data_IF_547680222787
#
_entry.id   IF_547680222787
#
_cell.length_a   1.000
_cell.length_b   1.000
_cell.length_c   1.000
_cell.angle_alpha   90.00
_cell.angle_beta   90.00
_cell.angle_gamma   90.00
#
_symmetry.space_group_name_H-M   'P 1'
#
loop_
_entity.id
_entity.type
_entity.pdbx_description
1 polymer ?
#
# COMPACT_ATOMS: atom_id res chain seq x y z
N UNK A 1 -14.43 13.83 7.31
CA UNK A 1 -12.83 13.22 7.32
C UNK A 1 -12.95 11.54 7.11
N UNK A 2 -13.32 10.83 7.19
CA UNK A 2 -13.55 9.11 6.70
C UNK A 2 -13.73 9.33 5.25
N UNK A 3 -14.54 10.40 4.75
CA UNK A 3 -14.84 10.16 3.21
C UNK A 3 -13.52 10.68 2.89
N UNK A 4 -12.76 11.15 3.11
CA UNK A 4 -11.45 11.67 2.88
C UNK A 4 -10.62 10.55 2.54
N UNK A 5 -10.26 9.42 3.58
CA UNK A 5 -9.64 8.06 3.46
C UNK A 5 -10.32 7.24 2.91
N UNK A 6 -11.60 7.74 2.34
CA UNK A 6 -12.41 6.78 1.34
C UNK A 6 -11.56 6.95 -0.16
N UNK A 7 -11.68 8.18 -0.93
CA UNK A 7 -11.73 8.69 -1.95
C UNK A 7 -9.93 8.63 -2.13
N UNK A 8 -8.95 8.99 -0.99
CA UNK A 8 -7.42 8.67 -1.30
C UNK A 8 -6.96 7.43 -1.20
N UNK A 9 -7.88 6.42 -0.43
CA UNK A 9 -7.23 5.07 -0.83
C UNK A 9 -8.27 4.34 -2.13
N UNK A 10 -9.26 5.39 -2.35
CA UNK A 10 -9.75 4.80 -4.07
C UNK A 10 -8.17 5.12 -5.13
N UNK A 11 -8.09 6.57 -5.04
CA UNK A 11 -7.52 7.18 -5.99
C UNK A 11 -6.00 6.20 -5.81
N UNK A 12 -5.50 6.39 -5.29
CA UNK A 12 -4.19 5.35 -4.79
C UNK A 12 -4.14 4.17 -5.27
N UNK A 13 -5.52 3.35 -4.93
CA UNK A 13 -5.77 2.07 -5.73
C UNK A 13 -5.89 1.76 -6.93
N UNK A 14 -6.82 2.73 -7.52
CA UNK A 14 -7.01 2.79 -9.42
C UNK A 14 -6.22 3.52 -9.82
N UNK A 15 -5.08 4.55 -9.38
CA UNK A 15 -4.14 4.90 -9.91
C UNK A 15 -3.06 3.57 -10.43
N UNK A 16 -2.78 2.64 -8.78
CA UNK A 16 -1.75 2.04 -9.12
C UNK A 16 -2.16 0.81 -10.23
N UNK A 17 -3.78 0.60 -10.11
CA UNK A 17 -4.04 -0.62 -10.76
C UNK A 17 -3.45 -0.29 -12.40
N UNK A 18 -4.00 0.76 -12.97
CA UNK A 18 -3.53 1.66 -13.80
C UNK A 18 -2.25 1.52 -14.35
N UNK A 19 -1.21 2.15 -13.36
CA UNK A 19 0.22 1.87 -13.65
C UNK A 19 0.74 0.68 -13.55
N UNK A 20 0.13 -0.16 -12.85
CA UNK A 20 0.63 -1.73 -13.02
C UNK A 20 0.39 -1.87 -14.53
N UNK A 21 -0.70 -2.06 -14.92
CA UNK A 21 -1.38 -2.62 -16.46
C UNK A 21 -0.71 -1.63 -17.47
N UNK A 22 -0.11 -0.64 -17.34
CA UNK A 22 0.79 0.20 -17.91
C UNK A 22 2.10 -0.65 -18.29
N UNK A 23 2.77 -0.87 -17.15
CA UNK A 23 3.86 -1.34 -16.68
C UNK A 23 4.13 -2.73 -17.50
N UNK A 24 3.04 -3.50 -17.21
CA UNK A 24 3.11 -5.33 -17.87
C UNK A 24 2.58 -4.89 -19.77
N UNK A 25 2.21 -4.17 -19.91
CA UNK A 25 1.73 -3.76 -21.53
C UNK A 25 2.86 -2.99 -22.07
N UNK A 26 3.71 -2.14 -21.56
CA UNK A 26 4.09 -1.49 -22.18
C UNK A 26 6.10 -1.30 -22.52
N UNK A 27 6.42 -2.06 -21.26
CA UNK A 27 7.45 -2.60 -20.53
C UNK A 27 7.49 -4.12 -19.89
N UNK A 28 9.11 -4.53 -19.55
CA UNK A 28 9.22 -5.68 -19.29
C UNK A 28 10.17 -5.07 -17.32
N UNK A 29 8.70 -5.69 -16.63
CA UNK A 29 9.48 -5.57 -15.23
C UNK A 29 10.92 -6.30 -14.87
N UNK A 30 11.25 -7.43 -15.19
CA UNK A 30 12.34 -7.96 -14.77
C UNK A 30 13.71 -7.48 -15.29
N UNK A 31 13.20 -6.51 -16.74
CA UNK A 31 14.68 -6.03 -17.15
C UNK A 31 14.58 -4.58 -16.69
N UNK A 32 13.98 -3.40 -16.69
CA UNK A 32 14.02 -2.26 -16.36
C UNK A 32 14.06 -2.22 -14.60
N UNK A 33 13.22 -3.62 -14.19
CA UNK A 33 13.64 -3.47 -12.89
C UNK A 33 14.85 -3.49 -12.44
N UNK A 34 15.51 -4.17 -12.75
CA UNK A 34 17.11 -4.33 -12.58
C UNK A 34 17.93 -3.00 -13.49
N UNK A 35 17.54 -2.24 -14.25
CA UNK A 35 18.46 -0.90 -14.33
C UNK A 35 18.09 -0.09 -13.08
N UNK A 36 16.53 -0.07 -12.36
CA UNK A 36 16.58 0.77 -11.10
C UNK A 36 17.33 0.19 -10.01
N UNK A 37 17.97 -0.96 -10.07
CA UNK A 37 19.15 -1.37 -8.97
C UNK A 37 20.45 -0.68 -9.34
N UNK A 38 20.79 -0.73 -10.39
CA UNK A 38 22.16 -0.32 -10.86
C UNK A 38 22.26 0.93 -10.33
N UNK A 39 21.03 2.10 -10.71
CA UNK A 39 20.99 3.35 -10.48
C UNK A 39 21.14 3.68 -8.72
N UNK A 40 22.06 4.77 -8.36
CA UNK A 40 21.84 4.94 -7.13
C UNK A 40 20.61 5.71 -6.45
N UNK A 41 20.21 6.22 -6.94
CA UNK A 41 18.66 6.98 -6.59
C UNK A 41 17.44 6.10 -7.18
N UNK A 42 18.08 5.20 -8.13
CA UNK A 42 16.96 4.10 -7.78
C UNK A 42 16.80 3.40 -6.85
N UNK A 43 18.11 2.77 -6.06
CA UNK A 43 18.59 2.46 -4.70
C UNK A 43 17.56 3.28 -3.76
N UNK A 44 17.83 4.42 -3.96
CA UNK A 44 17.35 5.47 -2.53
C UNK A 44 16.11 5.41 -2.44
N UNK A 45 14.98 5.64 -3.75
CA UNK A 45 13.74 5.51 -3.92
C UNK A 45 13.38 4.01 -3.67
N UNK A 46 13.60 3.18 -3.78
CA UNK A 46 13.28 1.91 -3.53
C UNK A 46 13.10 1.67 -1.52
N UNK A 47 14.61 1.85 -1.51
CA UNK A 47 14.50 2.60 0.12
C UNK A 47 13.26 3.20 0.80
N UNK A 48 12.89 4.11 0.23
CA UNK A 48 12.49 5.40 0.42
C UNK A 48 10.89 4.68 0.65
N UNK A 49 10.62 4.21 -0.20
CA UNK A 49 8.96 3.38 -0.56
C UNK A 49 9.14 2.13 0.28
N UNK A 50 9.75 1.48 0.70
CA UNK A 50 9.63 0.22 1.36
C UNK A 50 10.11 0.45 2.98
N UNK A 51 10.53 1.32 3.50
CA UNK A 51 10.44 2.44 4.43
C UNK A 51 9.08 2.56 4.87
N UNK A 52 8.27 3.42 3.75
CA UNK A 52 6.82 3.66 3.78
C UNK A 52 5.95 3.06 4.00
N UNK A 53 6.51 2.02 3.04
CA UNK A 53 5.12 0.36 3.48
C UNK A 53 5.65 -0.16 5.01
N UNK A 54 6.70 -0.42 5.61
CA UNK A 54 6.36 -0.53 6.49
C UNK A 54 5.75 0.41 8.01
N UNK A 55 6.31 1.73 7.98
CA UNK A 55 5.30 2.17 8.85
C UNK A 55 3.67 2.30 8.33
N UNK A 56 3.46 1.74 7.05
CA UNK A 56 2.02 1.61 6.58
C UNK A 56 1.78 -0.01 7.52
N UNK A 57 2.52 -0.58 7.49
CA UNK A 57 2.11 -2.14 7.70
C UNK A 57 2.57 -2.28 9.40
N UNK A 58 3.07 -1.58 10.17
CA UNK A 58 3.27 -1.66 11.54
C UNK A 58 2.02 -0.88 11.90
N UNK A 59 1.72 -0.10 11.34
CA UNK A 59 -0.20 0.74 11.74
C UNK A 59 -1.52 -0.43 11.57
N UNK A 60 -1.06 -1.40 9.70
CA UNK A 60 -1.35 -2.11 9.96
C UNK A 60 -1.85 -3.05 11.01
N UNK A 61 -1.06 -3.86 11.38
CA UNK A 61 -0.63 -4.40 12.85
C UNK A 61 -1.10 -3.97 13.97
N UNK A 62 -1.05 -3.39 14.32
CA UNK A 62 -1.38 -2.19 15.88
C UNK A 62 -3.02 -2.29 15.65
N UNK A 63 -3.12 -1.81 14.72
CA UNK A 63 -4.91 -1.55 13.81
C UNK A 63 -5.66 -2.89 14.18
N UNK A 64 -5.10 -4.04 13.54
CA UNK A 64 -5.94 -4.84 12.74
C UNK A 64 -5.72 -5.98 14.39
N UNK A 65 -4.80 -6.39 15.54
CA UNK A 65 -4.76 -6.97 16.78
C UNK A 65 -4.94 -8.33 16.51
N UNK A 66 -4.58 -8.98 15.01
CA UNK A 66 -4.87 -10.02 14.76
C UNK A 66 -3.83 -10.69 13.96
N UNK A 67 -2.64 -11.47 14.10
CA UNK A 67 -2.17 -11.82 12.66
C UNK A 67 -2.87 -12.57 11.79
N UNK A 68 -3.25 -13.04 12.22
CA UNK A 68 -4.56 -13.54 10.40
C UNK A 68 -4.84 -12.53 10.25
N UNK A 69 -5.37 -11.68 10.58
CA UNK A 69 -5.89 -10.61 9.79
C UNK A 69 -4.66 -9.45 9.17
N UNK A 70 -3.40 -9.62 9.38
CA UNK A 70 -2.88 -8.72 9.39
C UNK A 70 -1.36 -8.93 8.32
N UNK A 71 -1.57 -10.78 8.38
CA UNK A 71 -0.73 -11.25 7.44
C UNK A 71 -0.68 -11.28 6.23
N UNK A 72 -1.75 -11.02 5.50
CA UNK A 72 -2.03 -11.26 4.17
C UNK A 72 -1.97 -9.95 3.77
N UNK A 73 -1.95 -8.88 4.58
CA UNK A 73 -1.76 -7.37 3.85
C UNK A 73 0.01 -7.01 4.46
N UNK A 74 0.54 -7.61 4.64
CA UNK A 74 2.00 -7.46 5.02
C UNK A 74 2.65 -8.27 3.78
N UNK A 75 1.55 -9.63 3.16
CA UNK A 75 2.49 -9.77 1.91
C UNK A 75 2.10 -9.41 0.77
N UNK A 76 0.66 -8.36 0.75
CA UNK A 76 0.93 -7.46 -0.42
C UNK A 76 1.17 -6.29 -0.32
N UNK A 77 1.76 -5.45 0.87
CA UNK A 77 2.80 -4.32 1.17
C UNK A 77 4.03 -5.00 0.46
N UNK A 78 5.06 -6.31 0.74
CA UNK A 78 6.12 -6.64 -0.36
C UNK A 78 5.71 -7.00 -1.58
N UNK A 79 5.04 -7.42 -1.97
CA UNK A 79 4.49 -7.90 -3.44
C UNK A 79 4.04 -6.61 -3.91
N UNK A 80 3.53 -6.26 -3.71
CA UNK A 80 2.15 -4.65 -4.51
C UNK A 80 2.45 -3.71 -4.13
N UNK A 81 3.41 -3.43 -3.08
CA UNK A 81 3.26 -1.84 -2.68
C UNK A 81 2.02 -0.84 -2.22
N UNK A 82 2.03 0.14 -2.77
CA UNK A 82 1.02 1.68 -2.87
C UNK A 82 -0.29 0.50 -3.21
N UNK A 83 -0.49 -0.31 -3.92
CA UNK A 83 -1.91 -0.82 -4.23
C UNK A 83 -1.98 -1.40 -2.98
N UNK A 84 -1.34 -2.32 -2.41
CA UNK A 84 -2.04 -2.68 -1.00
C UNK A 84 -2.39 -2.03 -0.15
N UNK A 85 -1.70 -0.97 0.01
CA UNK A 85 -1.58 0.08 1.30
C UNK A 85 -2.70 0.40 0.43
N UNK A 86 -2.93 0.88 -0.40
CA UNK A 86 -4.03 1.81 -1.08
C UNK A 86 -5.56 1.06 -0.94
N UNK A 87 -6.02 -0.38 -0.90
CA UNK A 87 -6.46 -1.19 -0.65
C UNK A 87 -7.18 -1.12 0.49
N UNK A 88 -6.09 -1.45 1.54
CA UNK A 88 -6.40 -1.29 3.17
C UNK A 88 -6.88 0.10 3.46
N UNK A 89 -6.30 1.07 3.34
CA UNK A 89 -6.89 2.53 3.92
C UNK A 89 -8.56 2.18 2.99
N UNK A 90 -8.36 2.09 2.06
CA UNK A 90 -9.93 2.20 1.56
C UNK A 90 -10.41 1.30 2.57
N UNK A 91 -10.17 0.12 2.54
CA UNK A 91 -11.19 -1.33 2.93
C UNK A 91 -11.04 -0.71 4.22
N UNK A 92 -10.32 0.17 5.37
CA UNK A 92 -10.61 0.69 6.55
C UNK A 92 -11.56 1.54 6.57
N UNK A 93 -11.35 2.54 5.89
CA UNK A 93 -12.15 3.48 5.44
C UNK A 93 -13.82 3.02 5.80
N UNK A 94 -14.13 1.88 4.70
CA UNK A 94 -15.35 2.01 4.36
C UNK A 94 -15.93 1.10 5.43
N UNK A 95 -15.03 0.39 6.26
CA UNK A 95 -15.44 -0.33 7.41
C UNK A 95 -15.48 0.55 8.68
N UNK A 96 -14.93 1.79 8.89
CA UNK A 96 -15.34 2.89 9.83
C UNK A 96 -16.40 3.48 9.43
N UNK A 97 -17.02 3.98 11.24
CA UNK A 97 -17.63 4.82 11.20
C UNK A 97 -17.21 6.15 11.52
N UNK A 98 -16.29 6.28 12.51
CA UNK A 98 -15.57 7.62 13.10
C UNK A 98 -14.15 7.10 12.96
N UNK A 99 -13.58 8.36 13.39
CA UNK A 99 -12.06 8.72 12.54
C UNK A 99 -11.16 7.39 13.85
N UNK A 100 -11.87 7.15 14.62
CA UNK A 100 -11.33 6.37 16.02
C UNK A 100 -11.32 5.17 15.41
N UNK A 101 -12.33 4.56 15.47
CA UNK A 101 -12.39 3.41 14.36
C UNK A 101 -11.63 3.25 13.48
N UNK A 102 -11.30 4.22 12.48
CA UNK A 102 -10.74 4.62 11.14
C UNK A 102 -8.78 3.92 11.65
N UNK A 103 -8.26 4.76 12.44
CA UNK A 103 -7.10 4.95 13.26
C UNK A 103 -6.88 3.07 13.73
N UNK A 104 -7.87 3.12 15.09
CA UNK A 104 -7.36 2.16 15.98
C UNK A 104 -8.10 0.83 15.55
N UNK A 105 -9.22 0.86 14.83
CA UNK A 105 -9.76 -0.45 15.03
C UNK A 105 -11.05 0.01 15.32
N UNK A 106 -12.29 -0.87 14.88
CA UNK A 106 -13.40 -1.13 15.95
C UNK A 106 -13.03 -2.19 17.11
N UNK A 107 -13.35 -1.96 18.26
CA UNK A 107 -13.10 -2.84 19.58
C UNK A 107 -14.30 -3.65 19.37
#
# INVERSE_FOLDING_TARGET
MVHGARWAGAVVTAGMVGAILYGFLAGSFGEEGGQILDLAWGRVTLIDLYLGLTLIGTWIAWRERSIARTFPWIVGLVGLGSLAAGAYVLLAALRSNSKEEFFFGSR
#
